data_IF_256811844327
#
_entry.id   IF_256811844327
#
_cell.length_a   1.000
_cell.length_b   1.000
_cell.length_c   1.000
_cell.angle_alpha   90.00
_cell.angle_beta   90.00
_cell.angle_gamma   90.00
#
_symmetry.space_group_name_H-M   'P 1'
#
loop_
_entity.id
_entity.type
_entity.pdbx_description
1 polymer ?
#
# COMPACT_ATOMS: atom_id res chain seq x y z
N UNK A 1 -8.45 -5.38 -45.64
CA UNK A 1 -7.46 -4.41 -45.34
C UNK A 1 -7.71 -3.02 -45.04
N UNK A 2 -7.69 -3.43 -43.29
CA UNK A 2 -7.93 -2.11 -42.69
C UNK A 2 -8.09 -2.82 -41.40
N UNK A 3 -6.61 -2.22 -40.97
CA UNK A 3 -6.80 -2.17 -39.86
C UNK A 3 -7.24 -2.29 -38.07
N UNK A 4 -7.62 -3.19 -37.08
CA UNK A 4 -8.15 -2.75 -35.67
C UNK A 4 -7.26 -1.54 -34.69
N UNK A 5 -8.33 -1.11 -34.29
CA UNK A 5 -7.24 -0.35 -33.36
C UNK A 5 -8.80 0.17 -32.52
N UNK A 6 -8.23 -0.21 -31.35
CA UNK A 6 -9.07 -0.31 -29.72
C UNK A 6 -8.39 0.66 -29.04
N UNK A 7 -9.46 1.95 -28.80
CA UNK A 7 -8.55 2.84 -27.89
C UNK A 7 -8.15 1.76 -26.02
N UNK A 8 -7.46 2.00 -25.38
CA UNK A 8 -7.56 1.81 -23.87
C UNK A 8 -7.35 3.61 -23.29
N UNK A 9 -7.54 3.50 -22.06
CA UNK A 9 -7.26 4.46 -21.45
C UNK A 9 -8.46 5.55 -20.25
N UNK A 10 -8.08 5.28 -19.39
CA UNK A 10 -9.07 5.95 -18.02
C UNK A 10 -8.66 7.41 -18.13
N UNK A 11 -9.41 8.41 -18.01
CA UNK A 11 -9.27 9.50 -17.94
C UNK A 11 -10.68 10.30 -17.09
N UNK A 12 -10.03 9.89 -15.66
CA UNK A 12 -11.16 10.54 -14.38
C UNK A 12 -10.50 11.97 -14.40
N UNK A 13 -11.80 13.03 -15.23
CA UNK A 13 -11.29 14.19 -14.77
C UNK A 13 -11.33 14.57 -13.05
N UNK A 14 -9.89 15.40 -12.97
CA UNK A 14 -9.32 16.04 -12.12
C UNK A 14 -10.68 17.20 -11.66
N UNK A 15 -11.04 17.48 -10.66
CA UNK A 15 -11.94 18.26 -10.10
C UNK A 15 -10.56 19.02 -9.15
N UNK A 16 -10.61 20.46 -10.18
CA UNK A 16 -9.95 21.59 -10.07
C UNK A 16 -10.54 22.22 -8.68
N UNK A 17 -9.88 21.92 -7.42
CA UNK A 17 -10.67 22.64 -6.04
C UNK A 17 -9.98 24.51 -6.17
N UNK A 18 -10.69 25.17 -6.16
CA UNK A 18 -10.30 26.53 -6.38
C UNK A 18 -9.95 27.42 -4.89
N UNK A 19 -8.92 26.82 -4.44
CA UNK A 19 -8.20 27.38 -3.47
C UNK A 19 -6.96 28.44 -3.27
N UNK A 20 -7.21 29.50 -4.58
CA UNK A 20 -6.74 30.42 -5.01
C UNK A 20 -6.36 32.17 -3.82
N UNK A 21 -5.84 31.73 -2.62
CA UNK A 21 -5.15 32.98 -2.54
C UNK A 21 -3.65 32.70 -1.53
N UNK A 22 -3.55 31.73 -1.71
CA UNK A 22 -2.12 31.62 -0.34
C UNK A 22 -0.81 31.05 -1.77
N UNK A 23 -1.28 30.66 -3.09
CA UNK A 23 -0.43 29.71 -3.80
C UNK A 23 0.71 30.76 -4.77
N UNK A 24 0.53 32.24 -4.68
CA UNK A 24 1.44 32.90 -5.80
C UNK A 24 3.09 33.13 -4.60
N UNK A 25 2.99 32.64 -3.59
CA UNK A 25 5.08 32.64 -3.18
C UNK A 25 5.66 31.52 -3.21
N UNK A 26 4.91 30.22 -3.95
CA UNK A 26 5.69 28.71 -3.47
C UNK A 26 5.96 28.51 -5.02
N UNK A 27 7.40 29.10 -5.66
CA UNK A 27 7.78 28.33 -6.72
C UNK A 27 8.92 27.62 -6.70
N UNK A 28 8.93 26.43 -6.90
CA UNK A 28 10.31 25.71 -7.02
C UNK A 28 11.34 25.80 -7.34
N UNK A 29 12.82 26.40 -6.08
CA UNK A 29 13.57 27.31 -6.78
C UNK A 29 14.48 26.02 -7.29
N UNK A 30 15.39 26.94 -8.46
CA UNK A 30 16.55 26.24 -8.32
C UNK A 30 17.27 25.61 -8.01
N UNK A 31 17.67 26.53 -6.49
CA UNK A 31 19.07 26.64 -5.41
C UNK A 31 18.25 25.20 -4.68
N UNK A 32 17.74 24.48 -4.76
CA UNK A 32 17.53 22.97 -4.29
C UNK A 32 18.00 22.02 -5.30
N UNK A 33 18.41 22.17 -6.33
CA UNK A 33 18.98 21.19 -7.16
C UNK A 33 20.56 21.86 -6.49
N UNK A 34 20.74 22.91 -6.79
CA UNK A 34 22.21 23.23 -7.15
C UNK A 34 22.53 22.89 -5.46
N UNK A 35 21.93 22.95 -4.43
CA UNK A 35 22.69 22.43 -3.44
C UNK A 35 22.60 20.72 -3.12
N UNK A 36 22.08 19.95 -3.83
CA UNK A 36 22.63 18.19 -4.20
C UNK A 36 23.52 18.42 -5.05
N UNK A 37 23.35 19.38 -5.89
CA UNK A 37 24.94 19.00 -6.83
C UNK A 37 26.14 19.11 -6.52
N UNK A 38 26.18 20.68 -5.63
CA UNK A 38 27.35 20.82 -5.01
C UNK A 38 28.59 19.79 -4.40
N UNK A 39 28.25 18.63 -4.58
CA UNK A 39 28.91 17.66 -3.53
C UNK A 39 29.20 17.86 -2.57
N UNK A 40 29.02 19.17 -1.51
CA UNK A 40 28.95 18.98 -0.32
C UNK A 40 27.55 18.74 0.43
N UNK A 41 27.42 17.62 1.43
CA UNK A 41 26.49 17.13 1.99
C UNK A 41 26.89 17.61 3.53
N UNK A 42 27.29 19.07 4.15
CA UNK A 42 27.32 18.90 5.27
C UNK A 42 26.09 19.44 6.03
N UNK A 43 26.13 18.84 7.67
CA UNK A 43 24.94 18.93 8.40
C UNK A 43 24.15 20.78 7.96
N UNK A 44 25.11 21.74 7.62
CA UNK A 44 24.26 22.96 7.68
C UNK A 44 23.21 22.85 6.36
N UNK A 45 24.45 22.33 4.94
CA UNK A 45 23.61 22.09 3.77
C UNK A 45 22.35 21.30 3.62
N UNK A 46 22.11 20.09 4.76
CA UNK A 46 21.10 19.53 4.79
C UNK A 46 19.81 20.25 5.68
N UNK A 47 20.35 20.90 6.77
CA UNK A 47 19.15 21.57 7.39
C UNK A 47 18.57 22.95 6.22
N UNK A 48 19.76 23.58 5.73
CA UNK A 48 19.17 24.53 4.71
C UNK A 48 18.46 23.79 3.95
N UNK A 49 18.45 22.57 3.41
CA UNK A 49 17.52 21.93 2.25
C UNK A 49 16.17 21.85 3.02
N UNK A 50 16.15 21.04 4.08
CA UNK A 50 15.37 20.53 5.39
C UNK A 50 14.20 22.06 4.91
N UNK A 51 15.41 23.39 5.37
CA UNK A 51 13.49 24.13 5.45
C UNK A 51 13.35 24.77 4.43
N UNK A 52 13.95 24.66 3.01
CA UNK A 52 13.41 25.29 1.71
C UNK A 52 12.71 24.03 1.45
N UNK A 53 12.63 22.56 1.28
CA UNK A 53 11.67 21.73 1.20
C UNK A 53 10.30 21.14 2.01
N UNK A 54 10.32 21.29 3.12
CA UNK A 54 9.06 21.40 4.28
C UNK A 54 8.19 22.56 3.68
N UNK A 55 7.97 23.85 3.37
CA UNK A 55 7.28 24.23 2.78
C UNK A 55 5.96 24.12 1.48
N UNK A 56 6.57 22.49 0.97
CA UNK A 56 6.26 22.42 0.05
C UNK A 56 5.54 20.65 -0.04
N UNK A 57 5.73 20.56 1.49
CA UNK A 57 4.57 19.12 1.99
C UNK A 57 3.05 19.16 2.07
N UNK A 58 2.39 20.47 1.60
CA UNK A 58 1.07 20.43 1.50
C UNK A 58 0.71 19.85 -0.07
N UNK A 59 1.77 20.93 -1.11
CA UNK A 59 1.45 20.81 -2.33
C UNK A 59 2.73 20.32 -2.79
N UNK A 60 3.86 19.47 -2.84
CA UNK A 60 4.41 18.83 -3.44
C UNK A 60 5.20 18.47 -4.74
N UNK A 61 3.44 18.58 -5.38
CA UNK A 61 3.52 18.28 -7.08
C UNK A 61 3.91 19.62 -7.51
N UNK A 62 4.24 20.79 -6.83
CA UNK A 62 4.99 21.98 -7.41
C UNK A 62 6.32 21.42 -7.78
N UNK A 63 6.65 20.49 -6.84
CA UNK A 63 8.65 20.08 -7.23
C UNK A 63 8.67 19.16 -8.30
N UNK A 64 7.41 18.99 -9.16
CA UNK A 64 7.65 17.87 -9.92
C UNK A 64 8.80 18.29 -11.00
N UNK A 65 8.79 19.33 -11.63
CA UNK A 65 9.88 19.63 -12.63
C UNK A 65 11.23 19.65 -12.24
N UNK A 66 11.37 19.45 -10.98
CA UNK A 66 13.11 19.80 -10.42
C UNK A 66 12.57 18.13 -9.65
N UNK A 67 12.26 17.68 -9.56
CA UNK A 67 12.62 15.80 -9.01
C UNK A 67 13.33 15.26 -9.68
N UNK A 68 13.26 14.93 -10.74
CA UNK A 68 14.39 14.33 -11.66
C UNK A 68 15.97 14.70 -11.36
N UNK A 69 16.18 16.22 -11.00
CA UNK A 69 17.73 16.63 -11.10
C UNK A 69 17.44 17.02 -9.41
N UNK A 70 16.93 16.37 -8.54
CA UNK A 70 17.21 16.44 -7.60
C UNK A 70 17.42 15.11 -7.04
N UNK A 71 16.76 14.07 -7.36
CA UNK A 71 16.78 12.57 -7.33
C UNK A 71 18.28 12.33 -7.79
N UNK A 72 18.35 12.41 -9.00
CA UNK A 72 19.29 11.68 -10.06
C UNK A 72 20.75 11.70 -9.18
N UNK A 73 21.08 12.57 -8.90
CA UNK A 73 22.10 13.17 -7.98
C UNK A 73 22.78 12.28 -6.95
N UNK A 74 21.48 12.28 -5.90
CA UNK A 74 21.49 11.93 -4.90
C UNK A 74 21.40 10.11 -5.06
N UNK A 75 20.59 9.61 -5.56
CA UNK A 75 21.11 8.31 -6.42
C UNK A 75 22.43 7.37 -6.61
N UNK A 76 22.85 8.68 -7.31
CA UNK A 76 24.12 8.51 -8.13
C UNK A 76 25.36 8.32 -7.15
N UNK A 77 25.26 9.27 -5.82
CA UNK A 77 26.04 9.10 -4.71
C UNK A 77 25.45 7.61 -3.77
N UNK A 78 24.35 7.21 -3.86
CA UNK A 78 24.32 5.94 -3.27
C UNK A 78 25.21 4.97 -3.95
N UNK A 79 24.67 4.77 -5.57
CA UNK A 79 25.85 3.92 -6.49
C UNK A 79 27.07 3.94 -6.01
N UNK A 80 27.78 5.49 -6.09
CA UNK A 80 29.22 5.14 -6.19
C UNK A 80 29.75 4.22 -4.49
N UNK A 81 28.47 4.63 -2.84
CA UNK A 81 29.21 3.45 -2.11
C UNK A 81 28.87 2.23 -2.67
N UNK A 82 28.29 1.55 -3.90
CA UNK A 82 28.32 0.09 -4.16
C UNK A 82 29.74 0.10 -5.01
N UNK A 83 29.71 1.00 -5.64
CA UNK A 83 31.25 0.91 -6.09
C UNK A 83 32.56 0.20 -5.50
N UNK A 84 32.37 1.48 -4.61
CA UNK A 84 33.60 1.32 -3.46
C UNK A 84 33.51 -0.03 -2.81
N UNK A 85 32.37 -0.56 -2.25
CA UNK A 85 31.99 -1.89 -1.95
C UNK A 85 32.71 -3.19 -2.90
N UNK A 86 32.32 -3.07 -4.25
CA UNK A 86 32.81 -3.81 -5.25
C UNK A 86 34.19 -3.98 -5.39
N UNK A 87 34.71 -3.04 -5.20
CA UNK A 87 36.58 -2.87 -5.14
C UNK A 87 36.91 -3.15 -3.93
N UNK A 88 36.31 -3.69 -2.86
CA UNK A 88 37.28 -4.17 -1.29
C UNK A 88 37.03 -5.71 -1.44
N UNK A 89 37.84 -7.22 -2.36
CA UNK A 89 37.78 -7.97 -1.95
C UNK A 89 36.82 -8.72 -0.87
N UNK A 90 36.28 -10.01 -1.50
CA UNK A 90 35.46 -10.48 -1.51
C UNK A 90 36.09 -11.40 -0.25
N UNK A 91 36.59 -10.83 0.88
CA UNK A 91 36.73 -12.30 2.01
C UNK A 91 36.25 -12.18 3.21
N UNK A 92 35.02 -12.83 3.48
CA UNK A 92 34.26 -13.38 4.12
C UNK A 92 34.62 -12.48 6.05
N UNK A 93 34.46 -11.40 5.70
CA UNK A 93 33.62 -10.11 6.95
C UNK A 93 32.49 -10.09 6.81
N UNK A 94 31.65 -10.07 7.54
CA UNK A 94 30.69 -9.22 8.18
C UNK A 94 30.78 -7.75 7.17
N UNK A 95 29.10 -7.77 6.55
CA UNK A 95 29.42 -6.54 6.00
C UNK A 95 29.21 -5.27 6.58
N UNK A 96 29.47 -4.88 8.03
CA UNK A 96 29.04 -4.02 8.39
C UNK A 96 30.66 -3.07 8.76
N UNK A 97 31.31 -4.15 9.00
CA UNK A 97 33.16 -3.74 8.85
C UNK A 97 33.84 -2.81 7.60
N UNK A 98 32.91 -3.11 6.33
CA UNK A 98 33.15 -2.40 4.98
C UNK A 98 33.20 -1.42 5.10
N UNK A 99 32.72 -0.70 5.37
CA UNK A 99 31.92 0.66 5.10
C UNK A 99 32.89 1.94 6.36
N UNK A 100 34.27 2.86 5.67
CA UNK A 100 34.52 3.41 6.71
C UNK A 100 33.61 4.78 7.03
N UNK A 101 33.91 5.61 8.64
CA UNK A 101 33.12 6.34 8.49
C UNK A 101 32.82 7.60 8.19
N UNK A 102 33.30 7.46 7.66
CA UNK A 102 33.06 8.97 6.47
C UNK A 102 32.39 8.77 5.25
N UNK A 103 32.47 7.65 4.74
CA UNK A 103 31.08 6.85 3.92
C UNK A 103 29.92 6.75 4.27
N UNK A 104 29.82 5.87 5.39
CA UNK A 104 28.27 5.79 6.10
C UNK A 104 27.87 6.94 6.59
N UNK A 105 28.18 7.87 6.87
CA UNK A 105 28.01 9.59 7.04
C UNK A 105 27.33 10.02 5.77
N UNK A 106 28.15 9.99 4.88
CA UNK A 106 27.81 10.28 3.27
C UNK A 106 26.27 9.53 2.74
N UNK A 107 26.37 7.97 2.84
CA UNK A 107 25.75 7.36 2.57
C UNK A 107 24.33 7.85 3.63
N UNK A 108 24.20 8.01 4.94
CA UNK A 108 23.12 8.33 5.51
C UNK A 108 22.46 9.42 5.28
N UNK A 109 23.41 10.22 5.04
CA UNK A 109 23.04 12.17 4.49
C UNK A 109 22.02 12.11 3.12
N UNK A 110 22.65 11.18 2.09
CA UNK A 110 21.99 10.49 0.90
C UNK A 110 20.92 9.99 1.27
N UNK A 111 20.76 9.23 2.04
CA UNK A 111 19.36 8.64 2.65
C UNK A 111 18.17 9.32 2.89
N UNK A 112 18.91 10.70 3.93
CA UNK A 112 18.11 11.37 4.34
C UNK A 112 17.56 12.43 3.85
N UNK A 113 18.14 12.55 2.18
CA UNK A 113 17.65 13.66 1.40
C UNK A 113 16.54 13.10 0.61
N UNK A 114 16.69 11.64 0.33
CA UNK A 114 15.49 10.70 -0.59
C UNK A 114 14.22 10.33 0.40
N UNK A 115 14.37 10.21 1.79
CA UNK A 115 13.23 10.08 2.60
C UNK A 115 12.66 11.76 2.63
N UNK A 116 13.23 12.57 2.70
CA UNK A 116 12.69 13.98 2.97
C UNK A 116 11.77 14.40 1.76
N UNK A 117 12.49 13.79 0.22
CA UNK A 117 11.37 14.14 -0.96
C UNK A 117 10.76 12.94 -1.03
N UNK A 118 10.70 11.25 -0.38
CA UNK A 118 9.27 10.59 -0.03
C UNK A 118 7.88 11.34 0.94
N UNK A 119 8.61 11.78 1.97
CA UNK A 119 7.97 12.61 2.95
C UNK A 119 6.95 13.54 2.38
N UNK A 120 7.85 14.55 0.87
CA UNK A 120 7.07 15.81 1.00
C UNK A 120 6.19 15.04 -0.54
N UNK A 121 6.92 14.99 -1.15
CA UNK A 121 6.31 14.55 -2.56
C UNK A 121 5.65 13.02 -2.49
N UNK A 122 5.33 12.27 -1.67
CA UNK A 122 5.08 10.67 -1.77
C UNK A 122 6.34 9.97 -2.04
N UNK A 123 6.88 8.84 -1.72
CA UNK A 123 7.66 7.59 -2.32
C UNK A 123 7.13 7.02 -3.57
N UNK A 124 5.70 7.19 -3.88
CA UNK A 124 5.37 6.42 -5.29
C UNK A 124 5.74 7.07 -6.88
N UNK A 125 6.32 8.77 -6.24
CA UNK A 125 6.85 9.41 -7.33
C UNK A 125 8.30 9.24 -7.43
N UNK A 126 8.71 9.13 -6.06
CA UNK A 126 10.59 9.00 -6.25
C UNK A 126 10.78 8.01 -6.60
N UNK A 127 10.65 6.95 -6.38
CA UNK A 127 10.31 5.55 -6.94
C UNK A 127 10.24 4.96 -8.28
N UNK A 128 9.46 6.04 -9.05
CA UNK A 128 9.38 6.24 -10.62
C UNK A 128 11.30 6.51 -11.20
N UNK A 129 11.99 7.70 -10.13
CA UNK A 129 13.00 8.27 -10.85
C UNK A 129 14.13 7.50 -10.59
N UNK A 130 14.04 6.39 -9.34
CA UNK A 130 15.37 5.44 -9.24
C UNK A 130 15.70 4.80 -10.28
N UNK A 131 16.91 4.13 -10.44
CA UNK A 131 17.02 3.24 -11.46
C UNK A 131 16.83 1.57 -10.89
N UNK A 132 16.45 1.07 -11.96
CA UNK A 132 15.68 -0.57 -11.60
C UNK A 132 16.51 -1.63 -12.12
N UNK A 133 17.87 -0.98 -12.27
CA UNK A 133 18.99 -2.35 -13.11
C UNK A 133 18.96 -3.10 -12.13
N UNK A 134 18.92 -4.83 -12.92
CA UNK A 134 19.33 -5.98 -11.98
C UNK A 134 20.77 -6.15 -11.46
N UNK A 135 22.05 -5.04 -11.94
CA UNK A 135 23.21 -5.24 -11.37
C UNK A 135 22.90 -4.36 -10.09
N UNK A 136 22.30 -3.71 -9.46
CA UNK A 136 22.10 -2.87 -8.22
C UNK A 136 21.34 -4.23 -7.05
N UNK A 137 20.76 -5.08 -7.41
CA UNK A 137 20.19 -5.90 -7.02
C UNK A 137 21.03 -6.62 -5.33
N UNK A 138 22.24 -7.32 -5.94
CA UNK A 138 22.62 -7.84 -5.01
C UNK A 138 22.97 -6.80 -4.24
N UNK A 139 23.99 -5.74 -4.68
CA UNK A 139 24.93 -3.85 -3.95
C UNK A 139 23.50 -3.76 -2.48
N UNK A 140 22.22 -3.93 -3.21
CA UNK A 140 21.66 -3.07 -2.11
C UNK A 140 20.77 -4.28 -1.27
N UNK A 141 21.09 -5.52 -1.43
CA UNK A 141 20.32 -6.49 -0.46
C UNK A 141 21.96 -6.69 0.49
N UNK A 142 22.96 -6.73 -0.13
CA UNK A 142 24.33 -6.62 0.71
C UNK A 142 24.59 -5.29 1.76
N UNK A 143 24.10 -4.56 1.42
CA UNK A 143 24.25 -3.18 2.47
C UNK A 143 22.47 -3.11 3.03
N UNK A 144 21.87 -3.38 2.91
CA UNK A 144 20.77 -4.00 3.62
C UNK A 144 20.83 -5.00 5.12
N UNK A 145 21.84 -6.21 4.36
CA UNK A 145 22.03 -7.50 5.34
C UNK A 145 23.33 -6.47 6.31
N UNK A 146 23.99 -5.73 5.93
CA UNK A 146 24.91 -4.66 6.64
C UNK A 146 24.63 -4.09 7.90
N UNK A 147 23.53 -3.49 7.57
CA UNK A 147 22.98 -2.43 8.74
C UNK A 147 22.12 -2.88 9.87
N UNK A 148 22.88 -2.06 10.92
CA UNK A 148 22.50 -2.43 12.35
C UNK A 148 20.92 -2.50 12.95
N UNK A 149 19.54 -3.56 12.79
CA UNK A 149 19.03 -3.04 12.87
C UNK A 149 18.12 -2.31 13.99
N UNK A 150 19.05 -2.83 15.47
CA UNK A 150 18.66 -1.80 16.79
C UNK A 150 19.36 -0.53 16.55
N UNK A 151 20.03 -0.13 15.79
CA UNK A 151 20.87 1.51 15.49
C UNK A 151 19.17 2.12 15.29
N UNK A 152 18.67 3.09 16.22
CA UNK A 152 17.55 3.85 16.29
C UNK A 152 18.14 5.34 15.03
N UNK A 153 19.43 6.03 14.96
CA UNK A 153 20.20 6.87 14.22
C UNK A 153 20.12 7.05 12.71
N UNK A 154 20.33 5.40 12.02
CA UNK A 154 20.15 5.45 10.60
C UNK A 154 18.69 4.48 9.77
N UNK A 155 18.02 4.64 10.77
CA UNK A 155 16.91 4.09 9.68
C UNK A 155 16.47 4.92 8.61
N UNK A 156 16.76 5.93 7.82
CA UNK A 156 16.50 6.47 6.67
C UNK A 156 17.38 5.35 6.12
N UNK A 157 18.36 4.90 6.26
CA UNK A 157 19.24 3.80 5.30
C UNK A 157 18.07 2.94 4.81
N UNK A 158 17.94 2.10 5.78
CA UNK A 158 17.10 0.98 5.90
C UNK A 158 15.81 1.25 5.38
N UNK A 159 15.44 2.07 5.96
CA UNK A 159 13.55 2.59 4.30
C UNK A 159 14.03 2.93 3.05
N UNK A 160 15.02 3.43 2.93
CA UNK A 160 15.76 3.45 1.31
C UNK A 160 16.10 2.58 0.69
N UNK A 161 16.47 1.87 1.37
CA UNK A 161 17.46 0.18 0.67
C UNK A 161 16.02 -0.74 0.39
N UNK A 162 14.96 -1.09 1.83
CA UNK A 162 13.79 -1.43 1.34
C UNK A 162 12.99 -0.81 -0.04
N UNK A 163 13.07 0.30 0.39
CA UNK A 163 12.13 0.95 -0.76
C UNK A 163 12.46 0.63 -2.35
N UNK A 164 14.21 1.00 -2.40
CA UNK A 164 15.13 0.36 -3.58
C UNK A 164 14.09 -1.12 -4.10
N UNK A 165 14.39 -1.66 -3.03
CA UNK A 165 14.88 -3.60 -3.32
C UNK A 165 13.26 -3.55 -4.04
N UNK A 166 12.33 -2.79 -3.55
CA UNK A 166 10.74 -3.75 -3.84
C UNK A 166 10.32 -2.89 -5.43
N UNK A 167 11.10 -2.01 -5.46
CA UNK A 167 11.38 -1.62 -7.14
C UNK A 167 12.07 -2.95 -7.78
N UNK A 168 13.15 -3.21 -7.70
CA UNK A 168 14.40 -4.12 -8.54
C UNK A 168 13.20 -5.40 -8.08
N UNK A 169 12.72 -5.60 -6.96
CA UNK A 169 11.83 -6.90 -7.24
C UNK A 169 10.81 -7.22 -8.23
N UNK A 170 10.88 -5.76 -9.35
CA UNK A 170 9.42 -5.91 -10.01
C UNK A 170 10.17 -6.41 -11.72
N UNK A 171 11.51 -6.70 -11.24
CA UNK A 171 12.13 -6.87 -12.53
C UNK A 171 11.63 -7.84 -13.50
N UNK A 172 11.64 -8.09 -14.96
CA UNK A 172 10.85 -8.82 -15.62
C UNK A 172 11.52 -10.25 -16.18
N UNK A 173 12.54 -10.74 -15.31
CA UNK A 173 13.36 -11.90 -15.28
C UNK A 173 13.12 -12.49 -13.74
N UNK A 174 12.78 -13.53 -14.25
CA UNK A 174 13.09 -14.53 -13.22
C UNK A 174 14.38 -14.32 -12.34
N UNK A 175 14.06 -14.17 -10.75
CA UNK A 175 14.74 -14.04 -9.93
C UNK A 175 16.13 -15.10 -9.31
N UNK A 176 15.52 -15.88 -9.94
CA UNK A 176 16.69 -17.59 -10.45
C UNK A 176 17.85 -17.18 -11.25
N UNK A 177 17.80 -16.17 -12.41
CA UNK A 177 19.09 -15.57 -13.16
C UNK A 177 19.81 -14.48 -12.43
N UNK A 178 19.39 -14.03 -11.56
CA UNK A 178 20.06 -12.79 -10.65
C UNK A 178 21.14 -13.38 -9.87
N UNK A 179 20.91 -14.70 -8.95
CA UNK A 179 21.35 -15.30 -8.00
C UNK A 179 23.04 -15.94 -8.29
N UNK A 180 23.67 -14.59 -8.12
CA UNK A 180 25.66 -15.11 -8.58
C UNK A 180 25.69 -16.57 -7.74
N UNK A 181 25.27 -16.48 -6.38
CA UNK A 181 25.64 -18.15 -5.47
C UNK A 181 25.63 -19.06 -6.37
N UNK A 182 24.78 -19.16 -7.67
CA UNK A 182 24.21 -20.39 -8.05
C UNK A 182 25.04 -20.64 -9.87
N UNK A 183 26.22 -19.84 -9.50
CA UNK A 183 27.52 -19.88 -10.79
C UNK A 183 28.26 -21.33 -9.64
N UNK A 184 28.20 -21.99 -10.17
CA UNK A 184 28.67 -23.48 -9.58
C UNK A 184 28.19 -25.00 -8.94
N UNK A 185 27.01 -25.42 -8.60
CA UNK A 185 26.36 -25.99 -8.19
C UNK A 185 24.60 -26.49 -8.88
N UNK A 186 24.79 -26.75 -9.96
CA UNK A 186 23.63 -27.01 -10.50
C UNK A 186 22.59 -28.03 -9.66
N UNK A 187 22.68 -28.76 -8.83
CA UNK A 187 21.75 -30.07 -8.20
C UNK A 187 21.64 -29.50 -6.68
N UNK A 188 20.50 -28.92 -6.36
CA UNK A 188 19.55 -29.37 -6.02
C UNK A 188 18.62 -27.81 -5.43
N UNK A 189 17.57 -28.47 -6.17
CA UNK A 189 16.14 -27.26 -6.27
C UNK A 189 15.90 -27.17 -4.36
N UNK A 190 15.19 -25.82 -4.35
CA UNK A 190 14.23 -25.51 -3.62
C UNK A 190 13.96 -24.19 -2.53
N UNK A 191 15.07 -23.26 -3.10
CA UNK A 191 15.02 -21.99 -2.46
C UNK A 191 15.99 -20.91 -3.26
N UNK A 192 15.88 -19.68 -3.70
CA UNK A 192 16.88 -19.10 -4.24
C UNK A 192 17.28 -18.42 -2.37
N UNK A 193 18.37 -18.54 -2.82
CA UNK A 193 18.99 -17.85 -0.93
C UNK A 193 18.49 -16.37 -1.14
N UNK A 194 18.74 -15.69 -2.32
CA UNK A 194 19.01 -14.29 -2.00
C UNK A 194 17.24 -14.43 -2.01
N UNK A 195 15.91 -14.79 -2.11
CA UNK A 195 14.90 -14.43 -1.76
C UNK A 195 14.37 -14.73 -0.54
N UNK A 196 14.85 -15.79 -0.17
CA UNK A 196 14.90 -16.42 1.52
C UNK A 196 14.79 -14.88 2.09
N UNK A 197 16.26 -14.69 1.73
CA UNK A 197 17.06 -13.40 2.88
C UNK A 197 16.50 -12.29 2.72
N UNK A 198 15.54 -11.76 1.31
CA UNK A 198 14.91 -10.53 1.68
C UNK A 198 13.35 -11.02 2.32
N UNK A 199 13.17 -12.41 2.32
CA UNK A 199 11.84 -12.91 3.17
C UNK A 199 12.09 -12.68 4.19
N UNK A 200 12.79 -13.39 4.94
CA UNK A 200 13.36 -12.96 6.26
C UNK A 200 13.85 -11.51 7.01
N UNK A 201 14.23 -10.71 5.89
CA UNK A 201 14.78 -9.43 6.08
C UNK A 201 13.39 -8.84 6.66
N UNK A 202 12.14 -8.51 5.88
CA UNK A 202 11.06 -8.26 5.23
C UNK A 202 10.23 -8.46 6.79
N UNK A 203 10.15 -9.93 6.90
CA UNK A 203 9.27 -10.67 7.67
C UNK A 203 10.06 -9.30 9.43
N UNK A 204 11.47 -9.47 9.47
CA UNK A 204 11.59 -8.85 10.67
C UNK A 204 11.45 -7.32 10.30
N UNK A 205 11.34 -7.04 9.75
CA UNK A 205 11.31 -5.61 9.56
C UNK A 205 9.27 -5.17 9.53
N UNK A 206 8.84 -5.90 9.18
CA UNK A 206 7.24 -6.03 9.69
C UNK A 206 7.26 -5.80 11.21
N UNK A 207 8.01 -5.74 11.88
CA UNK A 207 7.63 -5.63 13.68
C UNK A 207 8.04 -4.52 13.94
N UNK A 208 9.14 -3.69 13.27
CA UNK A 208 9.57 -2.39 13.19
C UNK A 208 8.50 -1.23 13.30
N UNK A 209 9.11 -0.10 14.08
CA UNK A 209 7.91 1.45 14.13
C UNK A 209 8.45 1.92 13.30
N UNK A 210 7.36 2.77 12.06
CA UNK A 210 7.70 3.43 11.48
C UNK A 210 7.87 3.45 9.78
N UNK A 211 8.61 4.20 9.30
CA UNK A 211 8.62 4.12 7.94
C UNK A 211 8.78 3.18 7.23
N UNK A 212 10.38 2.71 7.79
CA UNK A 212 10.76 0.79 7.25
C UNK A 212 9.78 -0.13 7.08
N UNK A 213 9.04 -0.21 8.46
CA UNK A 213 7.97 -1.34 8.09
C UNK A 213 7.08 -1.31 6.84
N UNK A 214 6.69 0.30 6.72
CA UNK A 214 5.79 0.53 5.59
C UNK A 214 6.74 0.15 4.32
N UNK A 215 8.13 0.53 4.12
CA UNK A 215 8.53 -0.17 2.98
C UNK A 215 9.01 -1.65 3.32
N UNK A 216 9.25 -2.06 3.90
CA UNK A 216 8.95 -3.65 4.49
C UNK A 216 7.92 -4.02 3.99
N UNK A 217 6.36 -3.60 4.34
CA UNK A 217 5.53 -4.67 3.55
C UNK A 217 5.31 -4.20 2.04
N UNK A 218 5.49 -3.21 1.37
CA UNK A 218 5.61 -2.96 0.09
C UNK A 218 6.71 -3.70 -0.85
N UNK A 219 7.72 -4.07 -0.07
CA UNK A 219 9.13 -4.38 -0.53
C UNK A 219 8.60 -6.41 -0.68
N UNK A 220 8.13 -6.90 0.25
CA UNK A 220 7.47 -8.39 0.41
C UNK A 220 6.24 -8.69 -0.60
N UNK A 221 5.30 -7.75 -0.33
CA UNK A 221 4.63 -7.78 -1.12
C UNK A 221 4.61 -7.71 -2.25
N UNK A 222 5.04 -7.04 -2.88
CA UNK A 222 5.80 -6.59 -4.55
C UNK A 222 6.58 -8.40 -5.08
N UNK A 223 7.72 -8.54 -4.14
CA UNK A 223 8.37 -9.68 -4.31
C UNK A 223 7.63 -10.95 -4.56
N UNK A 224 6.47 -10.92 -3.09
CA UNK A 224 5.60 -12.51 -2.90
C UNK A 224 4.89 -12.65 -4.12
N UNK A 225 4.21 -11.20 -5.15
CA UNK A 225 3.54 -10.96 -6.00
C UNK A 225 3.61 -11.26 -7.45
N UNK A 226 5.40 -11.83 -7.40
CA UNK A 226 5.54 -12.27 -8.60
C UNK A 226 5.19 -13.57 -9.16
N UNK A 227 5.22 -13.88 -10.12
CA UNK A 227 4.83 -15.21 -11.00
C UNK A 227 5.50 -16.61 -10.66
N UNK A 228 6.80 -15.85 -10.22
CA UNK A 228 8.06 -16.44 -10.11
C UNK A 228 7.94 -17.28 -8.78
N UNK A 229 7.10 -16.39 -7.80
CA UNK A 229 7.19 -16.56 -6.10
C UNK A 229 5.68 -16.86 -5.84
N UNK A 230 5.20 -17.20 -6.48
CA UNK A 230 3.67 -17.00 -6.15
C UNK A 230 3.42 -18.86 -5.52
N UNK A 231 3.64 -20.00 -6.58
CA UNK A 231 3.45 -20.78 -5.65
C UNK A 231 4.55 -21.58 -4.83
N UNK A 232 5.15 -20.87 -4.35
CA UNK A 232 5.91 -21.23 -2.84
C UNK A 232 6.13 -20.52 -2.01
N UNK A 233 6.65 -19.65 -2.23
CA UNK A 233 6.97 -17.94 -1.09
C UNK A 233 5.97 -17.78 -0.83
N UNK A 234 4.61 -17.30 -1.67
CA UNK A 234 3.43 -16.73 -1.19
C UNK A 234 3.01 -17.64 -0.54
N UNK A 235 2.68 -18.77 -1.04
CA UNK A 235 1.47 -19.72 0.17
C UNK A 235 2.89 -19.79 1.17
N UNK A 236 3.71 -20.65 1.32
CA UNK A 236 3.94 -20.23 2.55
C UNK A 236 4.46 -18.84 3.55
N UNK A 237 3.97 -17.82 3.01
CA UNK A 237 3.98 -16.41 3.77
C UNK A 237 2.99 -16.41 4.31
N UNK A 238 1.42 -16.92 3.71
CA UNK A 238 0.14 -16.94 4.10
C UNK A 238 -0.22 -17.99 4.85
N UNK A 239 0.33 -18.87 5.03
CA UNK A 239 0.56 -19.68 6.18
C UNK A 239 1.20 -19.44 7.28
N UNK A 240 2.05 -18.56 7.26
CA UNK A 240 3.06 -17.54 8.37
C UNK A 240 1.70 -16.65 8.90
N UNK A 241 1.44 -16.00 8.02
CA UNK A 241 0.33 -14.88 8.56
C UNK A 241 -0.51 -15.49 9.15
N UNK A 242 -1.46 -16.58 8.70
CA UNK A 242 -2.18 -17.45 9.04
C UNK A 242 -2.15 -18.09 11.01
N UNK A 243 -0.85 -18.85 11.29
CA UNK A 243 -0.45 -18.50 12.13
C UNK A 243 0.09 -17.51 13.07
N UNK A 244 0.24 -16.10 12.53
CA UNK A 244 0.71 -15.05 13.22
C UNK A 244 -0.93 -14.46 13.99
N UNK A 245 -1.90 -14.38 13.05
CA UNK A 245 -3.19 -14.07 13.56
C UNK A 245 -3.81 -15.45 14.23
N UNK A 246 -3.63 -16.38 14.26
CA UNK A 246 -4.31 -17.03 15.32
C UNK A 246 -3.68 -17.13 16.84
N UNK A 247 -2.30 -16.92 16.96
CA UNK A 247 -1.44 -16.51 17.47
C UNK A 247 -2.05 -15.37 18.63
N UNK A 248 -2.75 -14.42 17.72
CA UNK A 248 -3.08 -12.88 18.30
C UNK A 248 -4.49 -13.14 19.13
N UNK A 249 -5.93 -14.27 18.62
CA UNK A 249 -6.50 -14.18 18.88
C UNK A 249 -6.52 -15.04 19.96
N UNK A 250 -5.50 -16.34 20.35
CA UNK A 250 -5.39 -16.87 21.30
C UNK A 250 -4.57 -15.80 22.11
N UNK A 251 -3.92 -15.70 22.02
CA UNK A 251 -3.62 -14.74 23.04
C UNK A 251 -4.24 -13.89 24.19
N UNK A 252 -5.70 -13.39 24.04
CA UNK A 252 -6.33 -12.93 24.62
C UNK A 252 -6.90 -13.05 26.41
N UNK A 253 -6.33 -13.70 27.01
CA UNK A 253 -6.60 -13.91 28.17
C UNK A 253 -5.24 -13.69 29.27
N UNK A 254 -3.62 -13.46 28.73
CA UNK A 254 -2.88 -13.56 30.23
C UNK A 254 -1.62 -12.57 29.69
N UNK A 255 -1.31 -11.25 28.84
CA UNK A 255 -0.90 -10.77 28.60
C UNK A 255 -0.87 -9.39 29.36
N UNK A 256 0.31 -9.01 29.56
CA UNK A 256 0.37 -7.48 30.07
C UNK A 256 -0.61 -6.34 28.77
N UNK A 257 -1.04 -5.30 29.53
CA UNK A 257 -1.36 -4.38 28.61
C UNK A 257 -0.38 -3.90 27.69
N UNK A 258 1.25 -4.19 27.86
CA UNK A 258 1.82 -3.01 26.76
C UNK A 258 1.70 -4.14 25.70
N UNK A 259 2.43 -5.51 26.20
CA UNK A 259 2.86 -6.80 25.27
C UNK A 259 1.84 -6.71 24.36
N UNK A 260 0.65 -6.64 24.60
CA UNK A 260 -1.02 -6.61 24.01
C UNK A 260 -0.82 -5.47 22.77
N UNK A 261 -0.48 -4.47 23.45
CA UNK A 261 -0.52 -3.42 22.24
C UNK A 261 1.08 -3.58 21.02
N UNK A 262 2.14 -4.38 21.54
CA UNK A 262 2.80 -4.28 20.49
C UNK A 262 2.35 -4.97 19.36
N UNK A 263 1.87 -6.10 20.39
CA UNK A 263 1.64 -7.36 18.88
C UNK A 263 0.40 -6.75 18.15
N UNK A 264 -0.76 -5.92 18.65
CA UNK A 264 -1.86 -5.26 17.84
C UNK A 264 -0.94 -4.61 16.78
N UNK A 265 -0.25 -3.81 17.31
CA UNK A 265 0.57 -3.11 16.27
C UNK A 265 1.68 -3.61 15.45
N UNK A 266 2.48 -5.08 15.38
CA UNK A 266 2.66 -6.23 15.08
C UNK A 266 1.77 -6.34 13.52
N UNK A 267 0.44 -6.81 14.40
CA UNK A 267 -0.64 -7.76 13.46
C UNK A 267 -0.86 -6.34 12.48
N UNK A 268 -1.23 -5.15 12.87
CA UNK A 268 -1.69 -4.10 12.37
C UNK A 268 -1.76 -3.70 11.13
N UNK A 269 -0.27 -3.10 11.54
CA UNK A 269 0.86 -2.31 10.85
C UNK A 269 1.67 -2.69 9.61
N UNK A 270 2.10 -3.87 10.15
CA UNK A 270 2.89 -5.16 9.77
C UNK A 270 2.28 -5.75 8.67
N UNK A 271 1.68 -6.76 9.06
CA UNK A 271 0.74 -8.19 8.18
C UNK A 271 -0.23 -7.52 7.70
N UNK A 272 -1.54 -6.83 8.08
CA UNK A 272 -2.29 -6.28 7.46
C UNK A 272 -2.29 -5.37 6.47
N UNK A 273 -1.10 -4.33 6.32
CA UNK A 273 -0.42 -3.59 5.70
C UNK A 273 0.02 -4.25 4.28
N UNK A 274 0.92 -5.71 4.32
CA UNK A 274 1.25 -6.11 4.12
C UNK A 274 0.35 -6.72 3.12
N UNK A 275 -1.11 -7.46 3.50
CA UNK A 275 -1.65 -8.13 3.20
C UNK A 275 -2.55 -7.34 2.28
N UNK A 276 -2.54 -5.63 1.96
CA UNK A 276 -3.53 -5.01 1.82
C UNK A 276 -2.61 -5.07 0.62
N UNK A 277 -1.55 -4.81 0.26
CA UNK A 277 -0.43 -4.98 -0.80
C UNK A 277 -0.76 -5.78 -1.62
N UNK A 278 -0.33 -7.14 -1.17
CA UNK A 278 -0.57 -8.59 -2.04
C UNK A 278 -1.97 -8.52 -2.11
N UNK A 279 -2.99 -8.07 -1.62
CA UNK A 279 -4.60 -7.97 -2.55
C UNK A 279 -4.21 -7.05 -3.51
N UNK A 280 -3.14 -5.81 -4.24
CA UNK A 280 -3.49 -4.76 -5.09
C UNK A 280 -2.87 -5.43 -6.18
N UNK A 281 -1.31 -6.08 -5.78
CA UNK A 281 -0.38 -6.94 -6.76
C UNK A 281 -0.69 -7.92 -7.31
N UNK A 282 -0.91 -8.98 -6.21
CA UNK A 282 -1.52 -10.59 -7.26
C UNK A 282 -2.46 -10.14 -7.94
N UNK A 283 -2.39 -11.10 -9.19
CA UNK A 283 -3.23 -11.05 -10.09
C UNK A 283 -4.65 -11.67 -9.30
N UNK A 284 -5.84 -11.83 -9.70
CA UNK A 284 -6.82 -12.06 -9.61
C UNK A 284 -6.91 -13.49 -9.66
N UNK A 285 -6.58 -13.92 -10.62
CA UNK A 285 -7.05 -15.69 -10.85
C UNK A 285 -6.63 -16.81 -9.72
N UNK A 286 -5.77 -16.46 -9.45
CA UNK A 286 -5.12 -17.32 -8.56
C UNK A 286 -5.02 -16.77 -7.32
N UNK A 287 -4.85 -15.30 -6.69
CA UNK A 287 -5.30 -14.95 -5.48
C UNK A 287 -6.26 -15.32 -4.85
N UNK A 288 -7.53 -15.09 -5.64
CA UNK A 288 -9.07 -15.54 -5.35
C UNK A 288 -8.96 -17.20 -4.80
N UNK A 289 -8.12 -17.65 -4.88
CA UNK A 289 -8.37 -19.47 -4.56
C UNK A 289 -7.63 -19.62 -3.34
N UNK A 290 -6.38 -18.61 -3.13
CA UNK A 290 -5.31 -18.35 -1.77
C UNK A 290 -6.22 -17.87 -0.75
N UNK A 291 -7.50 -17.04 -1.16
CA UNK A 291 -8.22 -16.59 -0.25
C UNK A 291 -9.46 -16.86 0.79
N UNK A 292 -9.60 -17.93 0.01
CA UNK A 292 -10.96 -18.56 0.72
C UNK A 292 -9.41 -19.19 2.05
N UNK A 293 -8.30 -19.44 2.09
CA UNK A 293 -8.04 -20.18 3.35
C UNK A 293 -7.80 -19.06 4.48
N UNK A 294 -7.71 -17.69 4.27
CA UNK A 294 -7.25 -16.63 5.28
C UNK A 294 -8.33 -15.85 5.55
N UNK A 295 -9.31 -15.10 4.94
CA UNK A 295 -10.08 -14.31 5.05
C UNK A 295 -10.82 -14.53 6.14
N UNK A 296 -11.06 -15.81 6.91
CA UNK A 296 -11.67 -15.98 7.66
C UNK A 296 -11.01 -15.58 9.50
N UNK A 297 -9.49 -16.04 8.98
CA UNK A 297 -8.75 -15.58 9.96
C UNK A 297 -8.21 -13.90 10.13
N UNK A 298 -8.44 -13.31 9.19
CA UNK A 298 -8.18 -12.04 9.24
C UNK A 298 -9.72 -11.27 9.58
N UNK A 299 -10.68 -11.63 9.63
CA UNK A 299 -12.32 -11.53 10.00
C UNK A 299 -12.38 -11.79 11.82
N UNK A 300 -11.56 -12.87 11.82
CA UNK A 300 -11.36 -12.56 13.42
C UNK A 300 -10.16 -12.35 14.52
N UNK A 301 -9.47 -11.62 13.52
CA UNK A 301 -8.51 -10.99 14.18
C UNK A 301 -9.00 -9.60 14.25
N UNK A 302 -9.62 -9.03 13.03
CA UNK A 302 -10.56 -7.55 13.06
C UNK A 302 -11.66 -8.09 13.97
N UNK A 303 -12.17 -8.91 14.66
CA UNK A 303 -13.58 -8.96 15.75
C UNK A 303 -12.97 -8.84 16.95
N UNK A 304 -11.78 -9.37 17.23
CA UNK A 304 -10.86 -9.73 18.47
C UNK A 304 -10.55 -8.19 18.74
N UNK A 305 -9.88 -7.55 17.59
CA UNK A 305 -9.23 -6.07 17.90
C UNK A 305 -10.58 -5.18 18.31
N UNK A 306 -11.66 -5.22 17.35
CA UNK A 306 -12.91 -4.56 18.12
C UNK A 306 -13.22 -4.92 19.09
N UNK A 307 -13.41 -6.11 19.44
CA UNK A 307 -13.93 -5.87 21.19
C UNK A 307 -13.08 -5.41 22.03
N UNK A 308 -11.62 -5.68 22.00
CA UNK A 308 -10.79 -5.10 22.61
C UNK A 308 -10.84 -3.98 22.86
N UNK A 309 -10.78 -2.84 21.65
CA UNK A 309 -10.96 -1.83 21.30
C UNK A 309 -12.19 -0.92 21.93
N UNK A 310 -13.80 -1.67 22.23
CA UNK A 310 -14.87 -1.67 22.70
C UNK A 310 -14.08 -1.54 24.24
N UNK A 311 -13.73 -2.14 24.88
CA UNK A 311 -13.36 -1.54 26.42
C UNK A 311 -12.27 -0.48 26.44
N UNK A 312 -12.13 0.11 25.86
CA UNK A 312 -11.20 1.42 25.52
C UNK A 312 -11.10 2.28 25.12
N UNK A 313 -10.95 3.51 26.00
CA UNK A 313 -11.56 4.64 25.68
C UNK A 313 -11.28 5.47 24.28
N UNK A 314 -9.97 5.06 23.58
CA UNK A 314 -9.22 5.64 22.35
C UNK A 314 -8.78 4.15 21.61
N UNK A 315 -9.25 3.82 20.44
CA UNK A 315 -9.20 2.58 19.73
C UNK A 315 -8.08 3.25 18.54
N UNK A 316 -7.28 2.43 18.37
CA UNK A 316 -6.22 2.70 17.21
C UNK A 316 -7.20 3.23 15.92
N UNK A 317 -6.77 4.85 15.37
CA UNK A 317 -7.50 4.92 14.19
C UNK A 317 -6.76 4.27 12.84
N UNK A 318 -5.39 4.16 13.24
CA UNK A 318 -4.04 3.09 12.32
C UNK A 318 -5.20 1.71 11.88
N UNK A 319 -5.70 0.83 13.02
CA UNK A 319 -5.92 -0.08 13.28
C UNK A 319 -7.44 -0.20 12.01
N UNK A 320 -8.19 0.61 12.01
CA UNK A 320 -9.03 0.51 11.92
C UNK A 320 -9.50 1.21 10.37
N UNK A 321 -8.28 1.54 10.01
CA UNK A 321 -8.35 2.27 8.85
C UNK A 321 -7.82 1.09 7.96
N UNK A 322 -7.20 0.45 8.45
CA UNK A 322 -5.80 -0.64 7.30
C UNK A 322 -7.44 -2.04 7.62
N UNK A 323 -7.86 -2.16 8.49
CA UNK A 323 -8.88 -3.01 9.05
C UNK A 323 -9.93 -2.74 7.24
N UNK A 324 -10.50 -1.33 7.31
CA UNK A 324 -11.58 -1.10 6.30
C UNK A 324 -10.96 -1.20 4.72
N UNK A 325 -9.56 -0.97 4.86
CA UNK A 325 -8.62 -0.81 3.79
C UNK A 325 -8.28 -2.66 2.84
N UNK A 326 -7.65 -3.09 3.97
CA UNK A 326 -7.93 -4.99 3.82
C UNK A 326 -8.96 -5.50 3.17
N UNK A 327 -10.21 -5.33 3.89
CA UNK A 327 -11.40 -5.64 3.26
C UNK A 327 -12.17 -5.17 2.78
N UNK A 328 -11.95 -4.03 2.02
CA UNK A 328 -12.35 -3.50 0.64
C UNK A 328 -11.47 -4.20 -0.54
N UNK A 329 -10.50 -4.57 -0.39
CA UNK A 329 -9.26 -4.94 -1.45
C UNK A 329 -9.63 -6.46 -1.23
N UNK A 330 -10.14 -7.18 -0.57
CA UNK A 330 -10.48 -8.70 -0.12
C UNK A 330 -11.60 -8.60 -1.22
N UNK A 331 -12.47 -7.81 -0.93
CA UNK A 331 -14.13 -7.52 -1.67
C UNK A 331 -13.83 -7.39 -3.36
N UNK A 332 -12.89 -6.95 -3.57
CA UNK A 332 -13.06 -6.86 -4.88
C UNK A 332 -11.77 -7.84 -5.76
N UNK A 333 -11.53 -8.68 -4.86
CA UNK A 333 -11.23 -10.07 -5.34
C UNK A 333 -12.23 -11.06 -5.77
N UNK A 334 -13.27 -10.82 -4.44
CA UNK A 334 -14.42 -11.50 -4.80
C UNK A 334 -15.07 -11.14 -6.22
N UNK A 335 -15.06 -9.96 -6.62
CA UNK A 335 -15.52 -9.47 -7.70
C UNK A 335 -14.92 -9.45 -8.66
N UNK A 336 -15.22 -9.74 -10.19
CA UNK A 336 -14.89 -9.61 -11.51
C UNK A 336 -14.63 -7.79 -11.94
N UNK A 337 -13.55 -7.40 -12.54
CA UNK A 337 -13.30 -6.15 -13.12
C UNK A 337 -14.73 -6.11 -13.98
N UNK A 338 -15.61 -5.77 -13.54
CA UNK A 338 -16.79 -5.32 -14.83
C UNK A 338 -17.32 -4.24 -14.32
N UNK A 339 -17.64 -3.41 -15.69
CA UNK A 339 -18.52 -2.25 -15.34
C UNK A 339 -19.76 -2.42 -15.51
N UNK A 340 -20.96 -1.70 -15.08
CA UNK A 340 -21.97 -2.74 -14.92
C UNK A 340 -22.82 -1.72 -15.72
N UNK A 341 -23.56 -1.75 -16.72
CA UNK A 341 -24.44 -1.02 -17.68
C UNK A 341 -25.67 -0.46 -16.62
N UNK A 342 -25.72 -0.35 -15.64
CA UNK A 342 -26.57 0.58 -14.64
C UNK A 342 -26.16 1.61 -14.07
N UNK A 343 -24.76 1.86 -14.06
CA UNK A 343 -24.04 2.77 -13.59
C UNK A 343 -24.68 3.70 -14.00
N UNK A 344 -24.35 3.58 -15.65
CA UNK A 344 -24.82 4.74 -16.66
C UNK A 344 -26.06 4.73 -16.92
N UNK A 345 -27.04 4.01 -16.64
CA UNK A 345 -28.61 4.39 -17.13
C UNK A 345 -28.58 5.69 -16.46
N UNK A 346 -28.43 6.71 -17.44
CA UNK A 346 -28.60 8.35 -17.39
C UNK A 346 -30.61 8.43 -18.22
N UNK A 347 -31.29 7.90 -16.79
CA UNK A 347 -33.13 7.91 -16.96
C UNK A 347 -33.19 9.35 -17.38
N UNK A 348 -33.01 10.35 -16.99
CA UNK A 348 -32.92 11.23 -17.30
C UNK A 348 -31.73 12.92 -17.68
N UNK A 349 -31.73 13.74 -18.82
CA UNK A 349 -31.00 14.27 -18.71
C UNK A 349 -31.36 15.60 -18.36
N UNK A 350 -32.45 15.78 -17.77
CA UNK A 350 -33.16 17.60 -17.28
C UNK A 350 -33.79 17.05 -16.02
N UNK A 351 -33.43 17.83 -14.62
CA UNK A 351 -34.01 18.18 -13.53
C UNK A 351 -35.29 18.59 -13.61
N UNK A 352 -35.14 19.91 -14.91
CA UNK A 352 -36.58 20.34 -14.75
C UNK A 352 -37.41 19.73 -15.72
N UNK A 353 -36.80 18.87 -17.03
CA UNK A 353 -38.23 17.80 -17.23
C UNK A 353 -38.89 17.01 -15.89
N UNK A 354 -38.02 16.18 -15.52
CA UNK A 354 -38.68 15.39 -14.27
C UNK A 354 -39.48 16.04 -13.08
N UNK A 355 -39.40 16.91 -12.85
CA UNK A 355 -39.96 18.06 -11.62
C UNK A 355 -41.25 18.43 -12.15
N UNK A 356 -41.48 18.75 -13.80
CA UNK A 356 -42.43 18.88 -14.40
C UNK A 356 -43.54 17.85 -15.18
N UNK A 357 -42.78 16.86 -15.40
CA UNK A 357 -43.84 15.80 -15.40
C UNK A 357 -44.59 15.20 -14.14
N UNK A 358 -45.76 14.77 -14.11
CA UNK A 358 -46.87 14.87 -13.20
C UNK A 358 -46.15 13.20 -12.36
N UNK A 359 -46.08 13.18 -11.49
CA UNK A 359 -45.56 11.62 -10.67
C UNK A 359 -46.48 10.39 -10.90
N UNK A 360 -45.86 9.97 -12.32
CA UNK A 360 -45.70 8.64 -12.86
C UNK A 360 -45.07 7.92 -11.61
N UNK A 361 -45.51 6.85 -11.53
CA UNK A 361 -44.73 5.54 -10.95
C UNK A 361 -43.58 5.78 -11.61
N UNK A 362 -42.34 5.47 -10.94
CA UNK A 362 -41.19 5.27 -11.77
C UNK A 362 -40.85 4.20 -12.46
N UNK A 363 -41.41 4.26 -13.84
CA UNK A 363 -41.18 2.77 -14.66
C UNK A 363 -40.18 2.31 -14.52
N UNK A 364 -40.32 1.06 -13.94
CA UNK A 364 -39.21 -0.26 -13.82
C UNK A 364 -38.07 -0.13 -14.54
N UNK A 365 -36.73 0.61 -14.35
CA UNK A 365 -36.04 0.41 -14.67
C UNK A 365 -35.07 -0.61 -14.96
N UNK A 366 -35.62 -1.51 -13.89
CA UNK A 366 -35.77 -3.30 -13.99
C UNK A 366 -36.14 -3.68 -15.63
N UNK A 367 -37.15 -3.22 -16.43
CA UNK A 367 -37.54 -3.55 -17.69
C UNK A 367 -36.76 -3.85 -19.01
N UNK A 368 -35.66 -3.21 -18.80
CA UNK A 368 -34.73 -2.45 -19.99
C UNK A 368 -33.44 -3.21 -19.87
N UNK A 369 -33.31 -4.08 -18.43
CA UNK A 369 -32.06 -4.66 -18.54
C UNK A 369 -31.76 -6.31 -18.95
N UNK A 370 -33.50 -6.99 -18.95
CA UNK A 370 -33.30 -8.03 -18.96
C UNK A 370 -33.68 -9.21 -20.20
N UNK A 371 -32.64 -9.17 -20.67
CA UNK A 371 -32.06 -9.83 -22.26
C UNK A 371 -30.97 -10.03 -22.53
N UNK A 372 -29.99 -10.41 -21.53
CA UNK A 372 -28.52 -10.44 -21.71
C UNK A 372 -28.13 -11.20 -19.96
N UNK A 373 -29.10 -11.12 -19.09
CA UNK A 373 -28.62 -11.90 -17.50
C UNK A 373 -28.34 -13.15 -18.07
N UNK A 374 -27.14 -12.89 -18.03
CA UNK A 374 -25.75 -14.06 -17.81
C UNK A 374 -26.75 -15.18 -16.34
N UNK A 375 -26.89 -16.44 -16.33
CA UNK A 375 -26.87 -16.89 -14.93
C UNK A 375 -26.63 -17.08 -13.69
N UNK A 376 -25.07 -16.64 -14.36
CA UNK A 376 -23.74 -16.50 -13.16
C UNK A 376 -23.56 -15.40 -12.68
N UNK A 377 -24.27 -14.56 -13.25
CA UNK A 377 -24.55 -13.28 -12.92
C UNK A 377 -24.63 -12.85 -11.59
N UNK A 378 -25.65 -13.07 -10.71
CA UNK A 378 -26.12 -13.10 -9.69
C UNK A 378 -25.37 -14.05 -8.42
N UNK A 379 -24.17 -14.87 -8.78
CA UNK A 379 -23.32 -15.57 -7.78
C UNK A 379 -22.66 -14.79 -6.77
N UNK A 380 -22.70 -13.94 -6.22
CA UNK A 380 -22.13 -12.91 -4.90
C UNK A 380 -22.08 -13.58 -3.49
N UNK A 381 -20.64 -14.13 -3.55
CA UNK A 381 -20.09 -14.88 -2.44
C UNK A 381 -20.59 -14.10 -0.83
N UNK A 382 -20.91 -15.14 -0.13
CA UNK A 382 -21.63 -14.44 1.14
C UNK A 382 -20.54 -13.66 2.07
N UNK A 383 -19.49 -14.12 1.89
CA UNK A 383 -18.10 -13.25 2.52
C UNK A 383 -18.55 -11.93 1.86
N UNK A 384 -18.87 -11.52 1.09
CA UNK A 384 -18.86 -10.10 0.38
C UNK A 384 -19.91 -9.33 1.34
N UNK A 385 -20.97 -10.08 1.94
CA UNK A 385 -21.56 -9.11 3.06
C UNK A 385 -21.07 -8.84 3.98
N UNK A 386 -20.45 -9.96 4.50
CA UNK A 386 -19.46 -9.16 5.93
C UNK A 386 -18.25 -8.21 5.74
N UNK A 387 -17.64 -7.86 4.25
CA UNK A 387 -17.09 -6.93 4.18
C UNK A 387 -18.29 -5.79 3.92
N UNK A 388 -19.36 -5.66 2.60
CA UNK A 388 -19.85 -4.69 3.11
C UNK A 388 -20.62 -3.74 4.60
N UNK A 389 -20.85 -4.95 5.41
CA UNK A 389 -20.97 -4.78 7.12
C UNK A 389 -20.07 -4.07 7.54
N UNK A 390 -18.79 -4.14 7.54
CA UNK A 390 -17.60 -3.62 7.46
C UNK A 390 -17.36 -2.13 7.07
N UNK A 391 -18.21 -1.86 5.83
CA UNK A 391 -17.65 -0.97 5.17
C UNK A 391 -18.89 -0.05 5.45
N UNK A 392 -19.69 -0.45 5.81
CA UNK A 392 -20.92 0.66 6.06
C UNK A 392 -20.62 0.92 7.51
N UNK A 393 -20.19 0.28 8.53
CA UNK A 393 -19.97 0.49 9.94
C UNK A 393 -18.91 1.59 9.54
N UNK A 394 -17.78 1.75 8.95
CA UNK A 394 -16.51 2.62 8.50
C UNK A 394 -17.45 4.04 7.91
N UNK A 395 -18.42 3.91 7.59
CA UNK A 395 -18.95 5.58 7.04
C UNK A 395 -19.18 6.17 8.94
N UNK A 396 -19.34 5.50 9.21
CA UNK A 396 -20.19 6.16 10.84
C UNK A 396 -18.97 6.77 11.58
N UNK A 397 -17.42 6.15 11.71
CA UNK A 397 -16.32 6.37 12.01
C UNK A 397 -16.40 7.72 12.37
N UNK A 398 -15.64 7.98 13.80
CA UNK A 398 -15.60 9.36 14.14
C UNK A 398 -14.13 10.08 13.36
N UNK A 399 -12.96 8.72 12.95
CA UNK A 399 -12.18 9.58 12.01
C UNK A 399 -12.63 10.10 10.78
N UNK A 400 -12.14 10.89 9.80
CA UNK A 400 -12.25 10.68 8.48
C UNK A 400 -11.77 9.98 7.74
N UNK A 401 -10.05 9.87 8.21
CA UNK A 401 -9.58 8.52 7.36
C UNK A 401 -10.12 7.48 7.22
N UNK A 402 -10.53 6.85 8.22
CA UNK A 402 -11.45 5.89 8.08
C UNK A 402 -12.81 5.69 7.15
N UNK A 403 -13.41 6.63 7.75
CA UNK A 403 -14.98 7.33 6.51
C UNK A 403 -14.26 7.62 5.48
N UNK A 404 -13.76 7.89 4.85
CA UNK A 404 -12.77 7.83 3.27
C UNK A 404 -12.70 6.69 2.81
N UNK A 405 -12.14 5.72 3.76
CA UNK A 405 -11.34 4.50 3.14
C UNK A 405 -12.29 3.77 3.26
N UNK A 406 -13.95 4.22 3.91
CA UNK A 406 -14.86 3.00 4.02
C UNK A 406 -15.87 3.75 2.65
N UNK A 407 -15.72 4.78 2.88
CA UNK A 407 -16.48 5.05 1.46
C UNK A 407 -16.12 4.87 -0.02
N UNK A 408 -14.65 4.74 -0.48
CA UNK A 408 -14.16 4.49 -1.33
C UNK A 408 -13.85 2.99 -1.22
N UNK A 409 -14.33 1.90 -0.13
CA UNK A 409 -14.53 0.69 -0.43
C UNK A 409 -16.10 0.45 -0.91
N UNK A 410 -17.13 0.82 -0.61
CA UNK A 410 -18.24 1.07 -1.08
C UNK A 410 -18.19 1.16 -2.29
N UNK A 411 -18.29 1.80 -2.63
CA UNK A 411 -18.38 2.85 -3.91
C UNK A 411 -17.89 2.17 -4.92
N UNK A 412 -16.42 1.28 -4.37
CA UNK A 412 -16.14 0.32 -5.14
C UNK A 412 -16.40 -0.92 -5.98
N UNK A 413 -16.99 -1.32 -4.68
CA UNK A 413 -17.35 -2.56 -4.22
C UNK A 413 -19.14 -2.35 -5.08
N UNK A 414 -19.74 -1.47 -4.70
CA UNK A 414 -20.98 -1.68 -5.60
C UNK A 414 -21.61 -1.10 -6.49
N UNK A 415 -19.97 -0.62 -7.35
CA UNK A 415 -19.99 -0.11 -8.88
C UNK A 415 -20.01 -1.55 -9.57
N UNK A 416 -19.34 -2.83 -9.07
CA UNK A 416 -18.94 -4.13 -9.57
C UNK A 416 -20.08 -5.43 -9.28
N UNK A 417 -20.82 -4.76 -8.38
CA UNK A 417 -22.26 -5.86 -8.09
C UNK A 417 -23.53 -5.31 -9.05
N UNK A 418 -24.48 -6.78 -9.17
CA UNK A 418 -25.64 -6.57 -9.91
C UNK A 418 -26.35 -5.93 -9.15
N UNK A 419 -27.53 -5.50 -10.16
CA UNK A 419 -28.12 -3.77 -9.21
C UNK A 419 -28.94 -4.29 -8.05
N UNK A 420 -29.94 -5.31 -8.25
CA UNK A 420 -30.57 -5.63 -6.73
C UNK A 420 -29.21 -5.02 -5.65
N UNK A 421 -28.02 -5.77 -5.31
CA UNK A 421 -27.50 -6.03 -4.41
C UNK A 421 -26.45 -4.33 -4.44
N UNK A 422 -26.89 -3.95 -5.54
CA UNK A 422 -25.85 -2.57 -5.48
C UNK A 422 -27.13 -1.49 -4.74
N UNK A 423 -28.48 -1.77 -5.65
CA UNK A 423 -29.56 -0.58 -4.91
C UNK A 423 -29.73 -0.79 -3.17
N UNK A 424 -30.05 -2.06 -2.85
CA UNK A 424 -29.96 -2.71 -1.12
C UNK A 424 -28.16 -1.83 -0.54
N UNK A 425 -27.65 -1.87 -1.33
CA UNK A 425 -26.69 -0.95 -0.83
C UNK A 425 -26.59 0.37 -0.75
N UNK A 426 -26.90 1.17 -1.54
CA UNK A 426 -27.53 2.84 -2.08
C UNK A 426 -28.12 2.91 -0.69
N UNK A 427 -29.62 1.91 -0.42
CA UNK A 427 -30.67 2.30 0.12
C UNK A 427 -29.73 2.13 1.73
N UNK A 428 -29.27 1.11 2.10
CA UNK A 428 -28.62 1.06 3.72
C UNK A 428 -27.58 2.21 4.02
N UNK A 429 -26.62 3.18 2.65
CA UNK A 429 -26.14 4.25 2.70
C UNK A 429 -27.01 5.65 2.92
N UNK A 430 -28.01 5.82 2.17
CA UNK A 430 -29.08 6.93 2.53
C UNK A 430 -29.95 6.78 3.79
N UNK A 431 -30.02 5.42 4.28
CA UNK A 431 -30.40 5.53 5.99
C UNK A 431 -29.36 6.21 7.07
N UNK A 432 -28.50 6.13 6.36
CA UNK A 432 -27.30 6.72 7.24
C UNK A 432 -27.50 8.21 7.30
N UNK A 433 -28.19 8.55 6.48
CA UNK A 433 -28.36 10.32 6.70
C UNK A 433 -30.03 10.06 7.21
N UNK A 434 -30.64 9.86 7.44
CA UNK A 434 -32.06 9.87 8.37
C UNK A 434 -32.07 9.94 9.73
N UNK A 435 -32.52 11.30 10.04
CA UNK A 435 -32.73 11.75 11.10
C UNK A 435 -32.53 10.92 12.98
N UNK A 436 -33.37 9.86 12.45
CA UNK A 436 -33.17 9.19 13.52
C UNK A 436 -32.19 8.91 14.29
N UNK A 437 -31.25 8.69 13.55
CA UNK A 437 -29.25 8.71 13.92
C UNK A 437 -28.81 9.77 14.31
N UNK A 438 -29.11 11.00 14.48
CA UNK A 438 -28.23 12.31 15.05
C UNK A 438 -28.46 12.69 16.56
N UNK A 439 -29.00 11.63 17.22
CA UNK A 439 -28.47 11.77 18.42
C UNK A 439 -27.89 10.64 18.99
N UNK A 440 -26.99 11.46 20.11
CA UNK A 440 -25.72 9.87 20.12
C UNK A 440 -26.82 8.57 21.19
N UNK A 441 -26.72 7.64 20.70
CA UNK A 441 -26.70 6.21 21.78
C UNK A 441 -25.39 5.23 21.42
N UNK A 442 -24.77 4.86 22.44
CA UNK A 442 -25.22 4.70 23.69
C UNK A 442 -26.44 3.79 23.84
N UNK A 443 -25.51 2.25 24.50
CA UNK A 443 -26.73 1.18 24.21
C UNK A 443 -26.84 0.30 23.22
N UNK A 444 -25.85 -0.69 23.27
CA UNK A 444 -26.28 -2.35 23.29
C UNK A 444 -27.18 -2.63 21.93
N UNK A 445 -25.94 -3.59 21.53
CA UNK A 445 -26.20 -4.99 20.80
C UNK A 445 -25.05 -5.82 21.08
N UNK A 446 -25.65 -6.79 21.83
CA UNK A 446 -24.48 -7.95 22.35
C UNK A 446 -23.84 -8.87 21.35
#
# INVERSE_FOLDING_TARGET
>A
MAADKTPRDDDVEDVQDDGGAVNESLQADTRLVELLQSGDLSEAVMEKFQTMIEPFQEQGQLLDPLLRDMVTPVVRRIQSVFSSMASTSPSSAFPFQVLDAATRIHLHRACQILYLLCKVRGYKTIVKLMPHDVAEFEPVLLLLQSQDRDDFSTWEIRFVLLLWLSILALVPFDLKSIDSSLDGHEEHGESIAIVADIVAICKTYLQDSGPTQQAAALCLARLLSRPDMEDQYLVAFLDYVKVELDAFCTASHAADSSQARIRQYKITVGIMLCLSYICKFTPRDKHIVLMGEYFGHVMHVIDAIRAQDAATIVSSTVHRKLSTKLLQRMGLLYLPPKVMTWRYARGVRSLAANLAAAPHPVADASAANDKTSNPFENDVPAELEQVVDVLLCGLKDRDTVVRWSAAKGVGRVTSRLPFEFADDIVHAVLELFSANESDGTGYYYY
#
